data_IF_244493619625
#
_entry.id   IF_244493619625
#
_cell.length_a   1.000
_cell.length_b   1.000
_cell.length_c   1.000
_cell.angle_alpha   90.00
_cell.angle_beta   90.00
_cell.angle_gamma   90.00
#
_symmetry.space_group_name_H-M   'P 1'
#
loop_
_entity.id
_entity.type
_entity.pdbx_description
1 polymer ?
#
# COMPACT_ATOMS: atom_id res chain seq x y z
N UNK A 1 17.49 5.40 2.85
CA UNK A 1 16.97 4.77 1.89
C UNK A 1 18.05 5.46 0.54
N UNK A 2 18.90 4.60 -0.05
CA UNK A 2 19.53 5.18 -1.19
C UNK A 2 18.56 5.73 -2.42
N UNK A 3 19.81 6.39 -3.26
CA UNK A 3 19.27 6.52 -4.77
C UNK A 3 19.31 5.33 -5.28
N UNK A 4 18.16 5.38 -6.25
CA UNK A 4 18.25 3.70 -7.30
C UNK A 4 16.98 2.81 -6.78
N UNK A 5 16.59 2.82 -5.10
CA UNK A 5 15.71 2.06 -4.96
C UNK A 5 14.16 1.78 -5.33
N UNK A 6 13.97 0.61 -6.01
CA UNK A 6 12.70 0.65 -6.63
C UNK A 6 11.68 0.51 -4.98
N UNK A 7 10.53 0.82 -5.65
CA UNK A 7 9.32 0.82 -4.11
C UNK A 7 8.50 0.27 -5.30
N UNK A 8 7.44 -0.02 -4.26
CA UNK A 8 5.66 -0.50 -4.91
C UNK A 8 4.98 0.60 -3.94
N UNK A 9 3.67 0.20 -4.80
CA UNK A 9 2.28 0.84 -4.03
C UNK A 9 1.29 0.02 -4.69
N UNK A 10 0.10 -0.56 -3.67
CA UNK A 10 -0.91 -0.63 -4.48
C UNK A 10 -1.44 0.44 -4.65
N UNK A 11 -2.66 0.38 -5.73
CA UNK A 11 -3.31 1.29 -6.39
C UNK A 11 -4.68 0.71 -6.66
N UNK A 12 -6.00 1.78 -6.65
CA UNK A 12 -7.11 1.18 -7.29
C UNK A 12 -7.36 1.84 -8.80
N UNK A 13 -7.36 1.43 -9.57
CA UNK A 13 -7.46 1.78 -11.35
C UNK A 13 -8.85 2.19 -11.82
N UNK A 14 -9.82 1.65 -10.99
CA UNK A 14 -11.39 2.63 -11.10
C UNK A 14 -11.50 3.10 -10.26
N UNK A 15 -10.70 3.96 -9.29
CA UNK A 15 -10.83 5.54 -9.00
C UNK A 15 -10.69 6.48 -9.85
N UNK A 16 -11.66 7.76 -10.08
CA UNK A 16 -11.46 9.37 -10.74
C UNK A 16 -9.96 9.67 -10.83
N UNK A 17 -9.90 9.48 -9.17
CA UNK A 17 -7.67 9.68 -9.24
C UNK A 17 -7.13 8.89 -10.09
N UNK A 18 -6.06 9.26 -10.98
CA UNK A 18 -5.41 8.61 -11.26
C UNK A 18 -4.45 7.85 -10.59
N UNK A 19 -3.90 6.70 -11.70
CA UNK A 19 -2.45 5.94 -10.93
C UNK A 19 -1.14 6.51 -10.28
N UNK A 20 -1.24 7.71 -11.15
CA UNK A 20 0.13 8.43 -10.80
C UNK A 20 -0.10 9.44 -9.77
N UNK A 21 -1.56 10.11 -9.62
CA UNK A 21 -2.22 11.08 -8.20
C UNK A 21 -2.00 10.07 -7.02
N UNK A 22 -2.29 8.95 -7.40
CA UNK A 22 -2.47 7.85 -6.13
C UNK A 22 -1.00 7.47 -5.56
N UNK A 23 -0.17 7.53 -6.25
CA UNK A 23 1.38 7.36 -6.14
C UNK A 23 2.23 8.41 -5.38
N UNK A 24 1.58 9.61 -5.63
CA UNK A 24 1.97 10.73 -4.51
C UNK A 24 1.42 10.51 -3.00
N UNK A 25 1.64 9.70 -2.15
CA UNK A 25 1.51 9.11 -1.07
C UNK A 25 2.17 8.65 -0.16
N UNK A 26 2.50 8.59 1.04
CA UNK A 26 3.64 8.55 1.87
C UNK A 26 4.11 6.81 1.86
N UNK A 27 2.73 5.85 2.04
CA UNK A 27 2.94 5.04 2.22
C UNK A 27 3.65 3.84 1.03
N UNK A 28 5.03 3.46 1.10
CA UNK A 28 5.86 2.55 -0.30
C UNK A 28 5.88 0.89 0.59
N UNK A 29 6.40 0.56 0.05
CA UNK A 29 7.03 -1.10 -0.02
C UNK A 29 8.03 -1.48 -1.06
N UNK A 30 9.39 -2.25 -0.14
CA UNK A 30 10.13 -2.27 -0.96
C UNK A 30 10.10 -4.22 -1.82
N UNK A 31 10.81 -4.37 -2.52
CA UNK A 31 10.81 -5.62 -3.69
C UNK A 31 10.91 -6.45 -2.78
N UNK A 32 11.39 -6.80 -1.56
CA UNK A 32 10.99 -8.37 -0.61
C UNK A 32 10.10 -7.93 -0.04
N UNK A 33 9.30 -7.56 0.77
CA UNK A 33 7.98 -7.59 0.85
C UNK A 33 6.96 -7.88 -0.24
N UNK A 34 6.62 -7.27 -1.23
CA UNK A 34 6.68 -7.07 -2.43
C UNK A 34 6.51 -8.69 -2.50
N UNK A 35 7.65 -9.58 -2.96
CA UNK A 35 7.95 -10.66 -3.25
C UNK A 35 7.33 -12.03 -2.08
N UNK A 36 7.46 -11.56 -0.89
CA UNK A 36 6.62 -12.11 0.07
C UNK A 36 5.15 -12.53 0.25
N UNK A 37 4.69 -11.22 0.22
CA UNK A 37 3.71 -11.67 -0.17
C UNK A 37 3.04 -11.88 -1.84
N UNK A 38 3.59 -12.21 -2.58
CA UNK A 38 3.26 -12.61 -4.13
C UNK A 38 3.26 -14.46 -3.66
N UNK A 39 4.94 -14.90 -3.10
CA UNK A 39 4.77 -16.31 -2.78
C UNK A 39 3.64 -16.62 -1.98
N UNK A 40 3.36 -16.18 -0.76
CA UNK A 40 2.34 -16.34 0.52
C UNK A 40 0.97 -16.64 -0.48
N UNK A 41 0.68 -16.00 -1.07
CA UNK A 41 -0.67 -15.83 -1.86
C UNK A 41 -0.29 -17.01 -2.82
N UNK A 42 0.34 -16.96 -3.59
CA UNK A 42 0.32 -18.51 -4.51
C UNK A 42 0.75 -19.64 -3.34
N UNK A 43 1.49 -19.66 -2.59
CA UNK A 43 1.41 -21.01 -1.81
C UNK A 43 0.28 -21.23 -0.93
N UNK A 44 -0.84 -20.77 -0.79
CA UNK A 44 -1.88 -20.61 0.16
C UNK A 44 -3.08 -20.03 -0.53
N UNK A 45 -3.10 -20.47 -2.35
CA UNK A 45 -4.07 -19.79 -2.90
C UNK A 45 -5.18 -18.88 -2.76
N UNK A 46 -4.47 -17.96 -1.65
CA UNK A 46 -4.76 -16.57 -1.93
C UNK A 46 -4.82 -15.37 -2.83
N UNK A 47 -5.43 -14.39 -3.49
CA UNK A 47 -4.94 -13.47 -4.19
C UNK A 47 -4.03 -12.35 -3.56
N UNK A 48 -3.23 -11.89 -4.58
CA UNK A 48 -1.97 -10.72 -4.19
C UNK A 48 -2.86 -9.20 -3.18
N UNK A 49 -3.71 -9.52 -3.96
CA UNK A 49 -4.92 -8.09 -3.32
C UNK A 49 -5.29 -8.34 -1.97
N UNK A 50 -5.59 -9.62 -1.80
CA UNK A 50 -6.57 -10.11 -0.55
C UNK A 50 -4.84 -10.04 0.82
N UNK A 51 -3.91 -10.26 0.15
CA UNK A 51 -2.97 -10.44 0.82
C UNK A 51 -2.12 -9.09 1.24
N UNK A 52 -1.93 -8.46 0.09
CA UNK A 52 -1.65 -6.85 0.15
C UNK A 52 -3.08 -6.33 1.62
N UNK A 53 -4.21 -5.84 1.43
CA UNK A 53 -5.10 -5.43 2.41
C UNK A 53 -4.64 -6.12 3.73
N UNK A 54 -4.73 -7.02 3.62
CA UNK A 54 -4.45 -7.75 5.43
C UNK A 54 -2.97 -7.39 5.73
N UNK A 55 -1.64 -7.65 5.17
CA UNK A 55 -0.53 -7.78 5.49
C UNK A 55 -0.20 -6.05 5.64
N UNK A 56 -0.46 -5.31 5.00
CA UNK A 56 -0.22 -4.24 4.92
C UNK A 56 -0.99 -3.24 5.83
N UNK A 57 -2.13 -3.50 6.45
CA UNK A 57 -3.70 -3.18 6.97
C UNK A 57 -4.50 -2.22 5.81
N UNK A 58 -4.35 -2.36 4.85
CA UNK A 58 -4.97 -0.99 4.25
C UNK A 58 -6.35 -1.36 4.19
N UNK A 59 -7.26 -0.47 4.78
CA UNK A 59 -8.67 -0.15 5.06
C UNK A 59 -9.40 0.18 3.88
N UNK A 60 -10.70 -0.28 3.53
CA UNK A 60 -11.52 -0.21 2.19
C UNK A 60 -12.05 1.28 2.14
N UNK A 61 -11.86 2.27 3.14
CA UNK A 61 -12.13 3.46 2.68
C UNK A 61 -11.37 4.24 2.07
N UNK A 62 -9.80 3.69 2.01
CA UNK A 62 -8.55 4.47 1.55
C UNK A 62 -8.22 3.86 0.32
N UNK A 63 -8.88 2.58 0.14
CA UNK A 63 -8.54 1.79 -1.07
C UNK A 63 -9.48 0.96 -1.49
N UNK A 64 -10.67 0.89 -2.10
CA UNK A 64 -11.97 0.20 -1.90
C UNK A 64 -11.29 -1.04 -2.67
N UNK A 65 -10.81 -1.11 -3.76
CA UNK A 65 -10.30 -2.46 -4.62
C UNK A 65 -9.01 -2.17 -4.71
N UNK A 66 -8.05 -3.19 -4.61
CA UNK A 66 -6.33 -3.19 -4.95
C UNK A 66 -6.99 -3.91 -6.58
N UNK A 67 -6.40 -3.23 -7.44
CA UNK A 67 -6.26 -3.56 -8.60
C UNK A 67 -4.90 -3.48 -9.14
N UNK A 68 -4.48 -3.12 -8.89
CA UNK A 68 -3.13 -2.99 -9.26
C UNK A 68 -2.07 -2.65 -8.77
N UNK A 69 -0.81 -2.01 -8.91
CA UNK A 69 0.48 -2.11 -8.30
C UNK A 69 1.12 -0.52 -9.09
N UNK A 70 1.52 0.64 -8.37
CA UNK A 70 2.52 0.79 -9.36
C UNK A 70 3.94 1.11 -8.58
N UNK A 71 5.09 1.29 -8.84
CA UNK A 71 6.20 1.27 -9.15
C UNK A 71 7.27 2.44 -9.83
N UNK A 72 8.17 2.69 -8.32
CA UNK A 72 9.18 3.73 -8.81
C UNK A 72 10.39 3.93 -8.51
N UNK A 73 11.47 4.12 -8.75
CA UNK A 73 12.60 4.18 -8.22
C UNK A 73 13.31 5.77 -8.04
N UNK A 74 13.75 5.63 -6.75
CA UNK A 74 13.82 6.90 -6.45
C UNK A 74 15.75 7.50 -6.74
N UNK A 75 14.97 8.56 -7.11
CA UNK A 75 16.49 9.33 -7.45
C UNK A 75 17.35 9.88 -6.58
N UNK A 76 17.14 9.87 -5.42
CA UNK A 76 18.13 10.52 -4.73
C UNK A 76 18.05 9.64 -3.25
N UNK A 77 18.75 10.15 -2.42
CA UNK A 77 18.31 9.41 -0.96
C UNK A 77 17.79 10.06 0.05
N UNK A 78 16.36 9.65 0.42
CA UNK A 78 15.09 9.34 0.78
C UNK A 78 15.13 8.85 2.50
N UNK A 79 14.94 9.86 2.96
CA UNK A 79 14.14 9.46 4.88
C UNK A 79 13.23 9.01 4.30
N UNK A 80 13.33 7.50 5.23
CA UNK A 80 11.80 6.47 5.65
C UNK A 80 11.36 6.10 6.41
N UNK A 81 10.53 6.22 7.60
CA UNK A 81 9.98 4.93 8.77
C UNK A 81 9.88 3.76 8.15
N UNK A 82 10.68 3.14 9.05
CA UNK A 82 10.35 1.77 8.25
C UNK A 82 9.76 0.68 9.44
N UNK A 83 8.67 -0.20 9.39
CA UNK A 83 7.76 -1.11 10.40
C UNK A 83 6.69 -1.46 9.65
N UNK A 84 6.25 -2.55 10.65
CA UNK A 84 4.90 -3.55 10.11
C UNK A 84 4.12 -2.41 9.87
N UNK A 85 2.74 -2.29 9.41
CA UNK A 85 1.64 -1.75 9.71
C UNK A 85 1.12 -1.96 10.81
N UNK A 86 0.28 -0.93 10.99
CA UNK A 86 -0.06 -0.52 12.60
C UNK A 86 -1.29 -1.17 12.51
N UNK A 87 -2.40 -1.20 13.51
CA UNK A 87 -3.44 -1.70 13.34
C UNK A 87 -4.29 -0.56 13.16
N UNK A 88 -5.26 -1.03 12.30
CA UNK A 88 -6.03 -0.31 11.68
C UNK A 88 -7.42 -1.17 11.47
N UNK A 89 -8.63 -0.23 12.08
CA UNK A 89 -9.98 -0.75 12.54
C UNK A 89 -10.79 -0.53 11.00
N UNK A 90 -11.31 -1.50 10.68
CA UNK A 90 -12.29 -1.61 9.66
C UNK A 90 -13.65 -1.08 10.08
N UNK A 91 -13.45 -0.25 9.32
CA UNK A 91 -14.98 1.56 9.52
C UNK A 91 -16.14 0.64 9.66
N UNK A 92 -17.15 1.15 10.16
CA UNK A 92 -18.71 1.01 10.12
C UNK A 92 -19.57 0.65 9.14
N UNK A 93 -17.98 1.40 7.37
CA UNK A 93 -18.99 1.08 6.14
C UNK A 93 -19.24 -0.56 6.09
N UNK A 94 -18.84 -1.43 6.73
CA UNK A 94 -19.25 -2.47 6.93
C UNK A 94 -20.66 -2.87 7.46
N UNK A 95 -21.43 -3.54 7.26
CA UNK A 95 -22.89 -3.86 7.51
C UNK A 95 -22.54 -3.99 9.30
N UNK A 96 -23.04 -3.01 9.79
CA UNK A 96 -23.55 -3.10 11.65
C UNK A 96 -23.05 -4.78 12.11
N UNK A 97 -22.43 -5.04 12.87
CA UNK A 97 -22.75 -6.31 13.94
C UNK A 97 -24.05 -6.26 14.25
N UNK A 98 -25.52 -7.05 14.24
CA UNK A 98 -26.01 -7.29 14.99
C UNK A 98 -26.26 -6.76 16.70
N UNK A 99 -24.96 -7.49 17.32
CA UNK A 99 -24.62 -7.06 18.58
C UNK A 99 -24.02 -5.77 19.30
N UNK A 100 -23.40 -4.93 18.21
CA UNK A 100 -22.39 -4.10 18.39
C UNK A 100 -22.27 -3.39 17.06
N UNK A 101 -23.03 -1.76 16.88
CA UNK A 101 -23.10 -1.69 15.27
C UNK A 101 -21.77 -0.50 15.23
N UNK A 102 -21.28 -0.51 16.71
CA UNK A 102 -19.81 0.61 16.50
C UNK A 102 -18.79 -0.43 16.21
N UNK A 103 -18.42 -2.15 16.39
CA UNK A 103 -17.57 -2.54 16.00
C UNK A 103 -16.67 -2.50 14.79
N UNK A 104 -15.47 -1.95 15.49
CA UNK A 104 -14.51 -1.85 14.57
C UNK A 104 -13.74 -3.68 14.09
N UNK A 105 -13.69 -4.21 13.05
CA UNK A 105 -12.55 -5.09 12.74
C UNK A 105 -11.07 -4.61 12.60
N UNK A 106 -9.95 -4.89 13.74
CA UNK A 106 -9.17 -4.67 13.42
C UNK A 106 -8.33 -5.63 12.72
N UNK A 107 -7.22 -4.53 11.57
CA UNK A 107 -6.60 -4.89 10.69
C UNK A 107 -5.39 -4.96 11.13
N UNK A 108 -4.30 -5.75 10.70
CA UNK A 108 -2.64 -5.69 11.53
C UNK A 108 -2.27 -6.12 10.31
N UNK A 109 -0.88 -5.61 10.48
CA UNK A 109 0.54 -5.87 9.48
C UNK A 109 0.33 -7.48 10.06
N UNK A 110 0.58 -8.18 9.22
CA UNK A 110 0.67 -9.48 9.57
C UNK A 110 2.18 -10.08 9.16
N UNK A 111 3.45 -11.13 9.97
CA UNK A 111 4.33 -11.23 9.49
C UNK A 111 5.48 -9.88 9.86
N UNK A 112 6.53 -10.36 8.78
CA UNK A 112 7.43 -9.44 9.01
C UNK A 112 7.38 -8.34 7.43
N UNK A 113 6.32 -7.99 6.70
CA UNK A 113 6.18 -7.35 6.12
C UNK A 113 6.51 -6.12 6.35
N UNK A 114 7.23 -5.41 5.97
CA UNK A 114 7.46 -3.94 6.02
C UNK A 114 7.20 -2.61 5.51
N UNK A 115 6.50 -1.89 5.81
CA UNK A 115 6.07 -1.06 4.81
C UNK A 115 6.92 0.13 5.61
N UNK A 116 7.22 1.29 4.15
CA UNK A 116 7.98 2.58 4.33
C UNK A 116 6.97 3.64 4.16
N UNK A 117 7.11 4.54 5.33
CA UNK A 117 6.13 5.91 5.29
C UNK A 117 7.70 6.97 4.97
N UNK A 118 7.41 7.80 3.82
CA UNK A 118 8.58 8.66 3.40
C UNK A 118 7.38 10.08 3.91
N UNK A 119 8.06 11.19 4.53
CA UNK A 119 7.84 12.32 4.82
C UNK A 119 7.53 13.00 3.53
N UNK A 120 6.79 14.02 3.24
CA UNK A 120 6.75 14.89 2.72
C UNK A 120 5.80 14.00 0.87
N UNK A 121 5.64 12.97 0.89
CA UNK A 121 4.83 12.46 -0.15
C UNK A 121 3.60 12.66 0.12
N UNK A 122 3.13 13.87 0.25
CA UNK A 122 1.26 14.60 0.87
C UNK A 122 0.92 14.55 -0.53
N UNK A 123 -0.24 14.36 -0.66
CA UNK A 123 -1.32 15.06 -1.77
C UNK A 123 -0.59 16.90 -2.12
N UNK A 124 -0.75 16.62 -3.67
CA UNK A 124 -0.01 18.52 -3.80
C UNK A 124 1.52 18.17 -3.67
N UNK A 125 2.12 17.67 -3.12
CA UNK A 125 3.71 18.51 -2.76
C UNK A 125 4.38 17.70 -3.81
N UNK A 126 5.53 18.57 -4.13
CA UNK A 126 5.61 18.13 -5.45
C UNK A 126 7.52 17.30 -5.35
N UNK A 127 7.62 16.81 -3.88
CA UNK A 127 8.64 15.88 -3.68
C UNK A 127 8.56 13.96 -4.73
N UNK A 128 7.28 14.27 -5.15
CA UNK A 128 7.18 12.63 -6.05
C UNK A 128 8.31 13.15 -6.99
N UNK A 129 7.63 14.18 -8.07
CA UNK A 129 8.52 14.46 -9.50
C UNK A 129 9.87 14.60 -8.69
N UNK A 130 10.67 15.25 -7.77
CA UNK A 130 12.12 15.78 -7.28
C UNK A 130 12.60 14.13 -7.17
N UNK A 131 12.18 13.19 -6.29
CA UNK A 131 13.03 12.30 -5.65
C UNK A 131 12.27 10.91 -6.68
N UNK A 132 11.52 10.74 -7.12
CA UNK A 132 11.39 9.60 -7.99
C UNK A 132 11.10 9.60 -9.76
N UNK A 133 11.54 8.34 -10.42
CA UNK A 133 11.26 7.95 -11.67
C UNK A 133 10.46 7.20 -11.94
N UNK A 134 10.47 6.66 -13.15
CA UNK A 134 10.41 5.19 -13.70
C UNK A 134 9.29 4.96 -13.88
N UNK A 135 7.79 5.73 -12.82
CA UNK A 135 6.90 5.57 -12.61
C UNK A 135 5.97 4.76 -13.65
N UNK A 136 5.58 2.97 -13.28
CA UNK A 136 5.01 2.39 -14.12
C UNK A 136 3.67 1.54 -13.01
N UNK A 137 2.68 1.39 -13.87
CA UNK A 137 1.58 0.71 -13.54
C UNK A 137 1.12 -0.42 -13.80
N UNK A 138 1.03 -1.20 -12.97
CA UNK A 138 0.96 -2.93 -13.19
C UNK A 138 -0.77 -3.62 -12.72
N UNK A 139 -1.11 -4.40 -13.87
CA UNK A 139 -3.00 -4.49 -13.08
C UNK A 139 -2.29 -6.30 -12.64
N UNK A 140 -3.29 -5.90 -11.49
CA UNK A 140 -3.25 -7.91 -10.62
C UNK A 140 -4.45 -8.70 -12.09
N UNK A 141 -3.74 -9.92 -12.03
CA UNK A 141 -5.10 -10.41 -12.97
C UNK A 141 -6.33 -10.70 -11.63
#
# INVERSE_FOLDING_TARGET
>A
MPAGTRLYRFVDAGRPESTASQANRPWWFEYEPFQNMRHFAERNGHTLAHCARLFLAIRHQYTQQITGYVSARTTKSLRAWRGPGSVQYENKDLPAHPDDPDRMIPMQGLHEIYQLYIPGLDRGQPLFDAAFTGLSYESLP
#
